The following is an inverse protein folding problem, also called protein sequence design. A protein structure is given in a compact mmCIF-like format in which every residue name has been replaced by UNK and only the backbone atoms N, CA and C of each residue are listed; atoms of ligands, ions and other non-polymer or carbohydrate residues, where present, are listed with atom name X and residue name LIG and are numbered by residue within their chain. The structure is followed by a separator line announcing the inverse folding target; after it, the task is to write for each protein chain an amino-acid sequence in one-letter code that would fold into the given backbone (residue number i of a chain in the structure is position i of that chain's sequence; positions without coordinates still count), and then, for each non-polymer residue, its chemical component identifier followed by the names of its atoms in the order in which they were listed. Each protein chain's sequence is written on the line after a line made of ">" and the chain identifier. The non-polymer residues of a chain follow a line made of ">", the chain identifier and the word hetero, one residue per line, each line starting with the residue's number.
data_IF_669618818236
#
_entry.id   IF_669618818236
#
_cell.length_a   1.000
_cell.length_b   1.000
_cell.length_c   1.000
_cell.angle_alpha   90.00
_cell.angle_beta   90.00
_cell.angle_gamma   90.00
#
_symmetry.space_group_name_H-M   'P 1'
#
loop_
_entity.id
_entity.type
_entity.pdbx_description
1 polymer ?
#
# COMPACT_ATOMS: atom_id res chain seq x y z
N UNK A 1 0.40 -47.94 46.88
CA UNK A 1 0.88 -46.67 47.63
C UNK A 1 -0.97 -46.29 48.23
N UNK A 2 -1.20 -46.54 49.60
CA UNK A 2 -2.59 -46.41 49.92
C UNK A 2 -2.24 -45.17 51.30
N UNK A 3 -2.72 -43.97 50.80
CA UNK A 3 -3.20 -42.57 51.70
C UNK A 3 -1.68 -42.45 52.64
N UNK A 4 -1.78 -41.57 53.55
CA UNK A 4 -2.56 -40.22 53.87
C UNK A 4 -2.07 -39.01 53.60
N UNK A 5 -2.80 -37.63 53.45
CA UNK A 5 -2.87 -36.39 53.63
C UNK A 5 -3.09 -36.33 54.91
N UNK A 6 -2.76 -35.54 55.72
CA UNK A 6 -3.46 -35.32 57.53
C UNK A 6 -3.30 -33.55 57.73
N UNK A 7 -4.67 -33.06 57.70
CA UNK A 7 -4.27 -31.54 58.25
C UNK A 7 -4.43 -30.99 59.67
N UNK A 8 -3.82 -29.95 59.91
CA UNK A 8 -3.36 -29.44 61.49
C UNK A 8 -3.93 -28.12 61.15
N UNK A 9 -4.71 -27.59 61.76
CA UNK A 9 -5.49 -26.42 62.04
C UNK A 9 -4.72 -25.12 62.51
N UNK A 10 -3.70 -25.56 62.24
CA UNK A 10 -2.93 -24.20 63.35
C UNK A 10 -1.72 -23.37 62.97
N UNK A 11 -1.97 -22.91 61.69
CA UNK A 11 -1.23 -21.26 61.32
C UNK A 11 0.34 -22.48 60.90
N UNK A 12 0.13 -23.04 60.14
CA UNK A 12 1.67 -24.00 59.62
C UNK A 12 2.73 -24.33 60.42
N UNK A 13 3.29 -25.63 60.01
CA UNK A 13 4.68 -25.68 60.77
C UNK A 13 5.15 -26.68 59.22
N UNK A 14 6.57 -26.52 58.84
CA UNK A 14 7.28 -27.35 57.77
C UNK A 14 8.75 -27.13 57.86
N UNK A 15 9.67 -27.58 58.56
CA UNK A 15 10.97 -27.28 58.58
C UNK A 15 11.44 -28.97 58.49
N UNK A 16 12.16 -29.38 57.62
CA UNK A 16 13.55 -28.44 58.15
C UNK A 16 14.23 -28.53 56.44
N UNK A 17 15.47 -28.01 56.60
CA UNK A 17 16.20 -27.78 55.26
C UNK A 17 17.32 -28.96 55.42
N UNK A 18 17.96 -29.43 54.71
CA UNK A 18 18.33 -29.26 53.16
C UNK A 18 19.10 -30.51 52.72
N UNK A 19 20.23 -30.16 51.40
CA UNK A 19 20.95 -29.45 50.89
C UNK A 19 21.63 -30.29 48.99
N UNK A 20 22.06 -29.22 48.38
CA UNK A 20 22.88 -29.11 47.26
C UNK A 20 22.76 -30.61 45.93
N UNK A 21 22.50 -30.36 44.63
CA UNK A 21 22.81 -30.53 43.13
C UNK A 21 22.40 -31.94 43.23
N UNK A 22 21.88 -32.31 42.15
CA UNK A 22 22.73 -31.80 40.73
C UNK A 22 21.61 -31.13 39.81
N UNK A 23 22.12 -30.27 38.83
CA UNK A 23 21.27 -29.74 38.00
C UNK A 23 20.63 -30.78 36.51
N UNK A 24 19.12 -30.13 36.32
CA UNK A 24 18.92 -30.51 34.78
C UNK A 24 19.29 -29.35 33.81
N UNK A 25 19.31 -29.75 32.52
CA UNK A 25 19.63 -28.76 31.73
C UNK A 25 18.77 -27.68 30.89
N UNK A 26 19.37 -26.08 30.91
CA UNK A 26 18.26 -25.68 30.17
C UNK A 26 17.78 -25.74 29.44
N UNK A 27 16.56 -26.13 29.22
CA UNK A 27 15.63 -25.60 28.05
C UNK A 27 15.19 -24.39 27.65
N UNK A 28 15.80 -24.28 26.66
CA UNK A 28 15.45 -22.54 25.55
C UNK A 28 13.88 -21.99 25.70
N UNK A 29 14.20 -21.10 26.65
CA UNK A 29 12.68 -20.01 26.39
C UNK A 29 12.92 -19.84 24.91
N UNK A 30 12.71 -20.67 23.58
CA UNK A 30 12.14 -20.32 22.35
C UNK A 30 10.87 -19.56 22.48
N UNK A 31 11.10 -17.81 22.19
CA UNK A 31 9.73 -17.58 22.14
C UNK A 31 9.26 -17.31 20.80
N UNK A 32 8.06 -18.12 20.99
CA UNK A 32 7.31 -18.23 19.74
C UNK A 32 7.16 -16.18 19.19
N UNK A 33 7.80 -15.49 18.79
CA UNK A 33 7.72 -14.48 17.52
C UNK A 33 6.46 -14.78 16.86
N UNK A 34 5.12 -14.57 17.54
CA UNK A 34 3.76 -14.68 16.30
C UNK A 34 4.63 -13.81 15.25
N UNK A 35 4.84 -14.47 14.37
CA UNK A 35 4.74 -13.63 12.99
C UNK A 35 3.41 -12.69 12.44
N UNK A 36 3.22 -12.06 12.87
CA UNK A 36 2.06 -11.17 11.86
C UNK A 36 2.33 -11.20 10.50
N UNK A 37 2.16 -12.91 9.76
CA UNK A 37 2.67 -12.58 8.33
C UNK A 37 1.48 -11.41 8.44
N UNK A 38 2.01 -10.29 7.73
CA UNK A 38 1.51 -9.67 6.58
C UNK A 38 0.56 -10.32 5.37
N UNK A 39 -0.98 -9.99 5.17
CA UNK A 39 -1.06 -10.58 4.48
C UNK A 39 -0.78 -10.10 3.04
N UNK A 40 -0.10 -10.94 2.21
CA UNK A 40 0.35 -10.78 1.24
C UNK A 40 -0.54 -10.57 -0.16
N UNK A 41 -0.92 -9.36 -0.25
CA UNK A 41 -2.10 -9.36 -1.65
C UNK A 41 -1.88 -9.87 -3.18
N UNK A 42 -1.24 -10.92 -2.62
CA UNK A 42 -0.93 -11.16 -4.39
C UNK A 42 -2.22 -11.31 -5.42
N UNK A 43 -2.28 -10.35 -6.07
CA UNK A 43 -3.22 -10.47 -7.33
C UNK A 43 -3.58 -11.70 -7.95
N UNK A 44 -4.56 -12.27 -8.36
CA UNK A 44 -5.43 -12.99 -8.68
C UNK A 44 -5.41 -13.16 -10.11
N UNK A 45 -6.01 -11.84 -10.85
CA UNK A 45 -6.32 -11.90 -11.94
C UNK A 45 -5.70 -10.21 -12.35
N UNK A 46 -5.61 -10.18 -13.97
CA UNK A 46 -5.71 -8.77 -14.80
C UNK A 46 -6.97 -8.06 -14.66
N UNK A 47 -8.18 -8.47 -13.95
CA UNK A 47 -9.57 -7.79 -13.93
C UNK A 47 -9.29 -7.36 -12.51
N UNK A 48 -8.75 -7.70 -11.55
CA UNK A 48 -8.33 -7.49 -10.35
C UNK A 48 -7.33 -5.98 -10.40
N UNK A 49 -6.56 -6.25 -11.13
CA UNK A 49 -5.23 -4.74 -11.16
C UNK A 49 -6.02 -4.01 -12.02
N UNK A 50 -7.20 -4.14 -13.19
CA UNK A 50 -7.35 -3.15 -13.38
C UNK A 50 -8.96 -2.56 -12.94
N UNK A 51 -9.43 -3.22 -12.19
CA UNK A 51 -10.15 -2.31 -10.88
C UNK A 51 -9.79 -2.12 -9.55
N UNK A 52 -8.26 -2.38 -9.51
CA UNK A 52 -7.94 -1.29 -8.80
C UNK A 52 -7.43 -0.09 -9.58
N UNK A 53 -6.92 -0.24 -10.62
CA UNK A 53 -6.41 0.97 -11.34
C UNK A 53 -7.59 1.80 -11.67
N UNK A 54 -8.69 1.64 -11.84
CA UNK A 54 -10.14 2.82 -12.59
C UNK A 54 -10.73 3.00 -10.88
N UNK A 55 -10.12 1.82 -10.09
CA UNK A 55 -10.33 3.00 -8.37
C UNK A 55 -9.40 3.98 -8.16
N UNK A 56 -8.38 3.37 -8.38
CA UNK A 56 -6.67 5.07 -8.29
C UNK A 56 -7.07 6.02 -8.38
N UNK A 57 -7.86 5.82 -10.28
CA UNK A 57 -7.76 6.97 -11.03
C UNK A 57 -9.24 7.71 -10.97
N UNK A 58 -10.23 7.29 -9.93
CA UNK A 58 -11.29 8.05 -9.43
C UNK A 58 -10.60 8.58 -8.07
N UNK A 59 -9.78 8.17 -7.13
CA UNK A 59 -9.46 8.30 -5.80
C UNK A 59 -8.81 9.90 -6.50
N UNK A 60 -7.46 9.56 -7.31
CA UNK A 60 -6.63 10.56 -7.76
C UNK A 60 -7.52 11.92 -8.19
N UNK A 61 -8.39 11.61 -9.08
CA UNK A 61 -8.88 12.41 -9.87
C UNK A 61 -9.98 13.67 -8.69
N UNK A 62 -10.28 13.22 -7.28
CA UNK A 62 -11.01 13.46 -6.62
C UNK A 62 -10.15 14.03 -5.56
N UNK A 63 -9.02 13.70 -4.96
CA UNK A 63 -7.91 14.30 -4.76
C UNK A 63 -7.70 15.67 -5.01
N UNK A 64 -7.70 15.73 -6.46
CA UNK A 64 -6.94 16.64 -7.05
C UNK A 64 -8.12 17.94 -7.26
N UNK A 65 -9.43 17.42 -7.37
CA UNK A 65 -10.11 18.80 -7.41
C UNK A 65 -10.04 19.03 -5.43
N UNK A 66 -9.99 18.21 -4.73
CA UNK A 66 -9.90 18.75 -3.31
C UNK A 66 -8.19 19.53 -3.04
N UNK A 67 -7.59 19.24 -3.77
CA UNK A 67 -5.99 20.16 -3.81
C UNK A 67 -6.68 21.42 -4.30
N UNK A 68 -7.06 21.32 -5.73
CA UNK A 68 -7.92 22.91 -6.03
C UNK A 68 -8.50 23.58 -5.59
N UNK A 69 -9.28 23.16 -4.57
CA UNK A 69 -10.12 24.18 -3.74
C UNK A 69 -9.36 24.61 -2.60
N UNK A 70 -8.30 23.75 -2.12
CA UNK A 70 -7.34 24.42 -0.94
C UNK A 70 -5.88 25.18 -1.28
N UNK A 71 -5.73 25.08 -3.05
CA UNK A 71 -4.59 25.63 -3.26
C UNK A 71 -5.13 27.63 -3.91
N UNK A 72 -3.75 28.02 -3.42
CA UNK A 72 -3.61 29.16 -4.09
C UNK A 72 -4.23 29.56 -5.29
N UNK A 73 -4.52 30.63 -5.89
CA UNK A 73 -5.48 31.26 -7.02
C UNK A 73 -4.33 30.88 -8.25
N UNK A 74 -3.35 30.97 -8.91
CA UNK A 74 -2.60 30.50 -9.45
C UNK A 74 -2.42 28.78 -9.76
N UNK A 75 -2.69 28.18 -8.84
CA UNK A 75 -2.58 26.87 -8.74
C UNK A 75 -3.72 25.82 -8.69
N UNK A 76 -4.96 27.03 -8.54
CA UNK A 76 -6.47 25.93 -8.81
C UNK A 76 -6.44 25.13 -9.96
N UNK A 77 -5.73 25.88 -11.20
CA UNK A 77 -6.51 25.13 -12.51
C UNK A 77 -5.35 24.02 -13.18
N UNK A 78 -3.96 24.01 -12.52
CA UNK A 78 -3.11 23.12 -12.69
C UNK A 78 -3.31 21.48 -12.25
N UNK A 79 -4.24 21.57 -10.69
CA UNK A 79 -5.02 20.48 -10.28
C UNK A 79 -6.27 20.21 -10.84
N UNK A 80 -6.85 21.75 -11.62
CA UNK A 80 -8.10 21.17 -12.24
C UNK A 80 -7.77 20.09 -13.43
N UNK A 81 -6.45 20.60 -13.84
CA UNK A 81 -6.31 19.63 -15.54
C UNK A 81 -5.67 18.49 -14.74
N UNK A 82 -4.99 18.06 -14.33
CA UNK A 82 -4.35 17.04 -13.27
C UNK A 82 -5.66 16.17 -13.48
N UNK A 83 -6.96 16.78 -12.53
CA UNK A 83 -8.40 15.72 -12.22
C UNK A 83 -9.29 15.78 -13.64
N UNK A 84 -8.98 16.24 -14.64
CA UNK A 84 -9.29 15.75 -16.34
C UNK A 84 -8.15 15.09 -16.70
N UNK A 85 -6.89 14.78 -16.78
CA UNK A 85 -6.38 13.93 -17.05
C UNK A 85 -6.92 12.56 -16.79
N UNK A 86 -6.70 12.14 -14.89
CA UNK A 86 -7.29 11.27 -14.01
C UNK A 86 -8.55 10.34 -14.64
N UNK A 87 -9.58 11.50 -14.87
CA UNK A 87 -10.62 11.05 -15.13
C UNK A 87 -10.75 10.87 -16.13
N UNK A 88 -9.84 11.19 -17.42
CA UNK A 88 -9.66 10.49 -18.88
C UNK A 88 -8.90 9.35 -18.80
N UNK A 89 -7.77 8.92 -17.66
CA UNK A 89 -7.50 7.79 -17.63
C UNK A 89 -7.99 6.72 -16.62
N UNK A 90 -9.26 7.22 -16.16
CA UNK A 90 -10.54 6.26 -15.37
C UNK A 90 -11.35 5.81 -16.86
N UNK A 91 -11.81 6.67 -17.56
CA UNK A 91 -12.30 6.40 -18.74
C UNK A 91 -11.28 5.29 -20.01
N UNK A 92 -10.22 5.65 -20.17
CA UNK A 92 -9.17 4.53 -20.44
C UNK A 92 -9.72 3.45 -20.54
N UNK A 93 -9.43 2.70 -19.27
CA UNK A 93 -9.34 1.76 -18.37
C UNK A 93 -10.82 1.25 -18.24
N UNK A 94 -11.79 2.12 -17.80
CA UNK A 94 -13.52 1.38 -17.80
C UNK A 94 -13.88 0.99 -19.34
N UNK A 95 -13.38 1.63 -20.89
CA UNK A 95 -13.41 1.00 -21.62
C UNK A 95 -12.86 -0.29 -22.31
N UNK A 96 -11.77 -1.15 -21.05
CA UNK A 96 -11.07 -2.36 -21.26
C UNK A 96 -12.46 -3.47 -21.13
N UNK A 97 -12.43 -4.16 -22.26
CA UNK A 97 -13.78 -5.33 -22.05
C UNK A 97 -12.78 -6.38 -21.01
N UNK A 98 -13.12 -6.18 -19.53
CA UNK A 98 -13.00 -7.24 -18.82
C UNK A 98 -13.07 -8.60 -18.86
N UNK A 99 -14.01 -8.86 -19.56
CA UNK A 99 -14.29 -10.50 -20.09
C UNK A 99 -13.13 -10.83 -21.00
N UNK A 100 -12.83 -10.18 -21.94
CA UNK A 100 -11.43 -10.40 -22.60
C UNK A 100 -10.05 -10.60 -21.75
N UNK A 101 -9.97 -10.52 -20.89
CA UNK A 101 -8.77 -10.64 -19.70
C UNK A 101 -8.65 -11.75 -18.87
N UNK A 102 -10.03 -12.81 -19.08
CA UNK A 102 -9.98 -13.71 -18.59
C UNK A 102 -9.41 -14.54 -19.61
N UNK A 103 -9.31 -14.41 -20.91
CA UNK A 103 -8.71 -15.29 -21.84
C UNK A 103 -7.10 -14.96 -21.91
N UNK A 104 -6.62 -13.99 -21.24
CA UNK A 104 -5.69 -13.60 -21.45
C UNK A 104 -4.26 -14.67 -20.53
N UNK A 105 -3.75 -15.36 -20.57
CA UNK A 105 -2.44 -15.60 -19.76
C UNK A 105 -1.74 -14.93 -19.34
N UNK A 106 -1.45 -14.42 -17.71
CA UNK A 106 -0.65 -13.59 -17.01
C UNK A 106 0.57 -14.48 -16.50
N UNK A 107 1.71 -13.92 -16.92
CA UNK A 107 3.35 -14.57 -16.53
C UNK A 107 3.30 -14.22 -14.91
N UNK A 108 3.46 -15.52 -14.31
CA UNK A 108 3.26 -15.44 -12.88
C UNK A 108 3.67 -13.89 -11.89
N UNK A 109 2.62 -13.13 -11.72
CA UNK A 109 3.20 -12.31 -10.99
C UNK A 109 4.47 -12.27 -10.12
N UNK A 110 4.79 -13.40 -9.11
CA UNK A 110 5.52 -13.44 -8.72
C UNK A 110 6.90 -12.56 -8.40
N UNK A 111 6.94 -11.96 -7.39
CA UNK A 111 8.43 -11.16 -7.35
C UNK A 111 8.61 -9.32 -8.01
N UNK A 112 7.04 -9.48 -8.96
CA UNK A 112 6.98 -7.71 -9.32
C UNK A 112 6.51 -7.00 -8.49
N UNK A 113 6.37 -6.81 -7.19
CA UNK A 113 6.03 -5.69 -5.83
C UNK A 113 4.88 -5.18 -6.60
N UNK A 114 3.56 -5.40 -7.09
CA UNK A 114 2.33 -5.04 -7.65
C UNK A 114 1.79 -5.27 -6.56
N UNK A 115 2.15 -6.33 -5.20
CA UNK A 115 0.97 -6.64 -4.14
C UNK A 115 1.71 -6.11 -3.33
N UNK A 116 2.52 -5.57 -3.04
CA UNK A 116 3.80 -4.74 -1.67
C UNK A 116 3.56 -3.68 -1.45
N UNK A 117 2.46 -3.37 -0.55
CA UNK A 117 2.37 -1.94 0.09
C UNK A 117 1.93 -0.65 -1.09
N UNK A 118 0.95 -1.22 -1.35
CA UNK A 118 -0.38 -0.16 -1.73
C UNK A 118 -1.21 0.15 -0.31
N UNK A 119 -0.31 1.31 0.16
CA UNK A 119 -0.80 1.90 1.18
C UNK A 119 -2.42 2.91 0.96
N UNK A 120 -3.32 2.71 1.12
CA UNK A 120 -4.37 3.24 0.95
C UNK A 120 -4.17 5.01 1.77
N UNK A 121 -3.98 5.93 1.26
CA UNK A 121 -3.63 7.05 1.67
C UNK A 121 -4.69 7.69 2.24
N UNK A 122 -4.46 7.91 3.72
CA UNK A 122 -5.98 8.23 4.98
C UNK A 122 -6.00 9.64 4.61
N UNK A 123 -6.79 10.59 3.59
CA UNK A 123 -6.62 11.91 3.68
C UNK A 123 -7.52 12.49 5.13
N UNK A 124 -6.49 13.30 5.33
CA UNK A 124 -6.81 14.06 6.72
C UNK A 124 -7.18 15.94 6.31
N UNK A 125 -8.49 16.46 6.96
CA UNK A 125 -8.91 17.71 7.23
C UNK A 125 -7.83 18.44 7.09
N UNK A 126 -6.43 18.17 8.05
CA UNK A 126 -5.39 19.05 8.82
C UNK A 126 -4.16 19.33 7.29
N UNK A 127 -4.45 18.31 6.51
CA UNK A 127 -3.49 18.08 5.55
C UNK A 127 -2.82 19.84 4.89
N UNK A 128 -1.71 20.35 5.33
CA UNK A 128 -0.82 21.37 4.52
C UNK A 128 -0.89 21.47 3.18
N UNK A 129 -1.08 22.49 2.79
CA UNK A 129 -0.24 22.48 0.71
C UNK A 129 1.07 21.81 0.83
N UNK A 130 1.97 22.12 1.49
CA UNK A 130 2.98 21.06 1.02
C UNK A 130 2.79 19.34 1.29
N UNK A 131 1.81 18.95 2.10
CA UNK A 131 1.39 17.43 2.59
C UNK A 131 0.29 17.09 1.16
N UNK A 132 -0.24 17.82 0.96
CA UNK A 132 -0.64 17.77 -0.66
C UNK A 132 0.09 17.39 -1.61
N UNK A 133 0.65 18.33 -1.99
CA UNK A 133 2.00 18.17 -2.72
C UNK A 133 2.56 16.70 -2.53
N UNK A 134 3.35 16.41 -1.10
CA UNK A 134 3.94 15.27 -1.17
C UNK A 134 3.22 14.02 -1.62
N UNK A 135 1.87 13.99 -0.92
CA UNK A 135 0.72 13.05 -1.12
C UNK A 135 0.20 12.44 -2.77
N UNK A 136 0.42 13.52 -3.57
CA UNK A 136 0.45 14.09 -4.85
C UNK A 136 1.19 12.64 -5.47
N UNK A 137 2.56 12.89 -5.28
CA UNK A 137 4.11 12.76 -6.18
C UNK A 137 3.91 11.75 -5.55
N UNK A 138 3.91 11.25 -4.41
CA UNK A 138 3.96 9.33 -3.80
C UNK A 138 2.59 8.90 -4.46
N UNK A 139 1.43 9.78 -4.75
CA UNK A 139 0.18 8.71 -5.88
C UNK A 139 0.88 8.38 -7.09
N UNK A 140 1.22 9.98 -7.67
CA UNK A 140 1.52 9.31 -9.31
C UNK A 140 2.72 8.56 -9.55
N UNK A 141 3.82 8.38 -8.47
CA UNK A 141 5.00 7.51 -8.70
C UNK A 141 4.45 6.04 -8.27
N UNK A 142 3.26 5.73 -7.34
CA UNK A 142 2.43 4.69 -7.30
C UNK A 142 1.51 3.89 -8.55
N UNK A 143 1.24 4.66 -8.64
CA UNK A 143 0.09 4.72 -10.12
C UNK A 143 0.96 4.15 -11.66
N UNK A 144 2.37 4.97 -11.75
CA UNK A 144 3.60 4.97 -12.96
C UNK A 144 4.10 2.91 -12.44
N UNK A 145 4.19 2.63 -11.22
CA UNK A 145 4.79 1.77 -10.60
C UNK A 145 3.83 0.41 -11.03
N UNK A 146 3.01 0.85 -10.95
CA UNK A 146 1.59 -0.30 -11.06
C UNK A 146 1.07 -0.98 -12.78
N UNK A 147 1.07 0.45 -13.20
CA UNK A 147 1.09 0.59 -15.01
C UNK A 147 2.75 -0.08 -15.79
N UNK A 148 3.73 0.22 -15.03
CA UNK A 148 5.15 -0.28 -15.61
C UNK A 148 5.30 -1.71 -15.29
N UNK A 149 4.64 -2.20 -13.90
CA UNK A 149 4.58 -3.21 -13.48
C UNK A 149 3.38 -4.56 -14.69
N UNK A 150 2.33 -4.06 -14.76
CA UNK A 150 1.15 -5.08 -15.52
C UNK A 150 2.02 -4.98 -16.96
N UNK A 151 2.76 -3.56 -17.80
CA UNK A 151 2.75 -3.67 -19.13
C UNK A 151 3.90 -5.25 -19.08
N UNK A 152 4.79 -5.61 -18.07
CA UNK A 152 5.51 -6.37 -18.07
C UNK A 152 4.96 -8.05 -18.36
N UNK A 153 3.72 -8.42 -17.41
CA UNK A 153 2.99 -9.35 -17.53
C UNK A 153 1.63 -9.72 -18.30
N UNK A 154 1.37 -8.76 -18.86
CA UNK A 154 0.52 -8.90 -20.26
C UNK A 154 0.99 -9.13 -21.22
N UNK A 155 0.62 -9.85 -22.40
CA UNK A 155 0.98 -9.96 -23.70
C UNK A 155 0.13 -9.58 -24.75
N UNK A 156 -1.13 -9.25 -24.36
CA UNK A 156 -1.71 -8.55 -25.29
C UNK A 156 -1.09 -6.99 -26.08
N UNK A 157 -0.77 -7.11 -27.22
CA UNK A 157 0.28 -5.75 -27.15
C UNK A 157 -0.35 -4.24 -27.29
N UNK A 158 -1.79 -4.68 -27.11
CA UNK A 158 -2.50 -3.30 -27.01
C UNK A 158 -2.84 -2.68 -25.46
N UNK A 159 -3.23 -3.59 -25.15
CA UNK A 159 -3.36 -3.58 -23.25
C UNK A 159 -1.96 -2.68 -22.69
N UNK A 160 -0.81 -3.41 -23.47
CA UNK A 160 0.48 -2.86 -22.97
C UNK A 160 0.82 -1.60 -23.64
N UNK A 161 0.48 -1.45 -25.17
CA UNK A 161 0.86 -0.49 -25.09
C UNK A 161 -0.23 0.76 -24.34
N UNK A 162 -1.04 0.37 -24.46
CA UNK A 162 -2.57 1.49 -23.13
C UNK A 162 -1.25 1.60 -21.57
N UNK A 163 -0.79 0.46 -21.18
CA UNK A 163 -0.27 0.73 -19.89
C UNK A 163 1.33 1.24 -19.89
N UNK A 164 1.39 1.14 -20.79
CA UNK A 164 3.52 2.05 -20.88
C UNK A 164 2.78 3.21 -21.34
N UNK A 165 1.68 3.98 -22.08
CA UNK A 165 1.40 5.29 -22.27
C UNK A 165 0.51 5.99 -21.00
N UNK A 166 0.40 5.54 -20.02
CA UNK A 166 -0.55 5.84 -18.80
C UNK A 166 0.82 6.24 -18.18
N UNK A 167 1.36 4.65 -17.70
CA UNK A 167 3.08 4.86 -17.06
C UNK A 167 3.89 5.73 -17.50
N UNK A 168 3.70 6.99 -18.20
CA UNK A 168 4.48 7.69 -19.02
C UNK A 168 3.94 9.02 -18.76
N UNK A 169 2.43 9.31 -18.75
CA UNK A 169 1.41 10.32 -18.58
C UNK A 169 1.56 10.47 -16.82
N UNK A 170 1.64 9.39 -15.90
CA UNK A 170 1.72 9.36 -14.28
C UNK A 170 3.50 9.89 -14.43
N UNK A 171 4.75 9.63 -15.33
CA UNK A 171 5.91 10.08 -14.83
C UNK A 171 5.90 11.67 -15.28
N UNK A 172 5.31 12.20 -15.91
CA UNK A 172 4.95 13.36 -16.18
C UNK A 172 4.11 14.45 -15.15
N UNK A 173 3.11 13.76 -14.90
CA UNK A 173 2.43 14.20 -13.93
C UNK A 173 3.85 13.88 -12.04
N UNK A 174 3.82 13.20 -12.27
CA UNK A 174 5.17 13.28 -11.19
C UNK A 174 5.91 14.66 -11.04
N UNK A 175 6.59 14.79 -12.31
CA UNK A 175 7.48 15.52 -12.83
C UNK A 175 6.74 17.24 -12.95
N UNK A 176 5.18 17.16 -12.68
CA UNK A 176 4.90 18.20 -13.00
C UNK A 176 4.94 19.01 -11.25
N UNK A 177 4.53 17.94 -10.71
CA UNK A 177 4.32 18.00 -9.13
C UNK A 177 5.25 18.10 -8.34
N UNK A 178 6.31 17.46 -8.61
CA UNK A 178 7.93 17.74 -7.98
C UNK A 178 8.51 19.14 -8.08
N UNK A 179 8.19 19.78 -9.42
CA UNK A 179 8.54 20.90 -9.51
C UNK A 179 7.55 21.89 -9.09
N UNK A 180 6.87 21.67 -8.73
CA UNK A 180 5.77 22.61 -8.33
C UNK A 180 6.28 22.54 -6.70
N UNK A 181 6.21 21.26 -5.78
CA UNK A 181 6.69 21.37 -4.59
C UNK A 181 7.81 22.38 -4.41
N UNK A 182 8.90 21.88 -5.51
CA UNK A 182 9.86 22.90 -5.22
C UNK A 182 9.74 24.31 -5.31
N UNK A 183 9.22 24.44 -6.43
CA UNK A 183 8.59 26.09 -6.80
C UNK A 183 7.75 26.84 -5.66
N UNK A 184 6.86 26.16 -4.37
CA UNK A 184 6.32 26.50 -3.66
C UNK A 184 6.60 26.44 -2.39
N UNK A 185 7.01 25.19 -1.55
CA UNK A 185 7.47 24.82 -0.78
C UNK A 185 9.01 25.09 -0.35
N UNK A 186 9.83 25.09 -0.82
CA UNK A 186 11.35 25.08 -1.08
C UNK A 186 12.00 26.42 -1.26
N UNK A 187 11.39 26.88 -1.66
CA UNK A 187 11.64 28.49 -1.97
C UNK A 187 11.12 29.38 -0.65
N UNK A 188 10.25 29.37 -0.09
CA UNK A 188 9.45 30.24 0.86
C UNK A 188 10.54 30.29 2.48
N UNK A 189 11.96 30.30 1.87
CA UNK A 189 13.27 30.05 3.50
C UNK A 189 13.97 30.71 3.03
#
# INVERSE_FOLDING_TARGET
>A
MTASMSFRRDGAWCWFRTISRKRPKRSSRRSRKRSRRRDEMRWRSLDEVLRFAIRREADDAAFYRLASDRSKAGTKEAFLELAREEEGHRRKLEAIDLKKLDEIEIKEASGLGIGESIEEVQFDSEMTYGDLLRMAIKNEEKARQLYSATAQIVDDPSLKKLLLLLAQEEAAHKEKLEKRYDEDILTEF
#
